data_IF_908872315361
#
_entry.id   IF_908872315361
#
_cell.length_a   1.000
_cell.length_b   1.000
_cell.length_c   1.000
_cell.angle_alpha   90.00
_cell.angle_beta   90.00
_cell.angle_gamma   90.00
#
_symmetry.space_group_name_H-M   'P 1'
#
loop_
_entity.id
_entity.type
_entity.pdbx_description
1 polymer ?
#
# COMPACT_ATOMS: atom_id res chain seq x y z
N UNK A 1 -21.62 17.60 -6.79
CA UNK A 1 -20.43 17.84 -6.30
C UNK A 1 -19.93 16.51 -5.88
N UNK A 2 -19.04 15.99 -6.23
CA UNK A 2 -18.42 14.21 -6.18
C UNK A 2 -17.81 14.64 -4.67
N UNK A 3 -18.33 13.73 -3.65
CA UNK A 3 -17.24 13.70 -2.44
C UNK A 3 -16.28 12.91 -2.62
N UNK A 4 -15.18 13.84 -2.79
CA UNK A 4 -14.15 13.53 -2.34
C UNK A 4 -13.95 13.27 -0.91
N UNK A 5 -13.91 11.95 -0.35
CA UNK A 5 -13.95 11.54 0.89
C UNK A 5 -12.80 12.06 1.81
N UNK A 6 -12.50 13.19 2.49
CA UNK A 6 -11.01 13.72 2.94
C UNK A 6 -10.97 12.45 4.20
N UNK A 7 -9.94 12.23 4.01
CA UNK A 7 -9.05 11.68 4.69
C UNK A 7 -9.04 11.60 5.79
N UNK A 8 -9.35 11.04 6.79
CA UNK A 8 -9.23 10.89 8.35
C UNK A 8 -8.25 11.36 9.00
N UNK A 9 -8.53 12.45 9.97
CA UNK A 9 -7.13 12.62 10.88
C UNK A 9 -6.27 11.59 11.01
N UNK A 10 -7.02 10.40 11.49
CA UNK A 10 -6.19 9.29 11.56
C UNK A 10 -5.51 8.80 10.54
N UNK A 11 -5.99 8.87 9.21
CA UNK A 11 -5.60 8.36 7.99
C UNK A 11 -4.37 9.34 7.78
N UNK A 12 -4.38 10.70 7.77
CA UNK A 12 -3.54 11.49 7.72
C UNK A 12 -1.99 11.37 8.41
N UNK A 13 -2.51 10.82 9.66
CA UNK A 13 -1.13 11.15 10.67
C UNK A 13 -0.93 9.43 10.18
N UNK A 14 -1.45 8.46 10.05
CA UNK A 14 -1.19 7.26 9.00
C UNK A 14 0.03 7.25 7.80
N UNK A 15 -0.45 8.25 6.92
CA UNK A 15 0.17 9.18 5.82
C UNK A 15 1.67 9.42 6.25
N UNK A 16 1.69 10.28 7.44
CA UNK A 16 2.88 11.26 7.44
C UNK A 16 4.06 10.02 8.07
N UNK A 17 3.31 9.00 8.77
CA UNK A 17 4.41 8.26 9.72
C UNK A 17 4.95 7.30 9.03
N UNK A 18 4.05 6.71 7.61
CA UNK A 18 4.29 5.79 6.35
C UNK A 18 5.32 6.38 5.63
N UNK A 19 4.75 7.77 5.47
CA UNK A 19 6.09 8.68 4.70
C UNK A 19 7.25 9.01 5.08
N UNK A 20 7.63 8.64 6.15
CA UNK A 20 9.30 8.51 6.80
C UNK A 20 9.49 7.34 6.68
N UNK A 21 9.03 6.50 6.90
CA UNK A 21 9.33 4.86 6.92
C UNK A 21 9.68 4.34 5.08
N UNK A 22 9.17 5.16 4.53
CA UNK A 22 9.49 5.14 3.18
C UNK A 22 10.63 4.50 2.54
N UNK A 23 11.59 3.61 2.13
CA UNK A 23 13.31 3.81 1.88
C UNK A 23 12.56 4.30 0.05
N UNK A 24 13.61 4.41 -0.55
CA UNK A 24 13.75 5.13 -2.33
C UNK A 24 15.05 4.79 -2.65
N UNK A 25 14.91 3.94 -3.56
CA UNK A 25 16.05 3.23 -4.07
C UNK A 25 15.98 3.56 -6.03
N UNK A 26 17.34 4.39 -6.24
CA UNK A 26 17.25 4.36 -8.02
C UNK A 26 17.97 3.22 -8.42
N UNK A 27 17.47 2.58 -9.41
CA UNK A 27 17.53 1.35 -10.38
C UNK A 27 17.68 1.62 -11.57
N UNK A 28 18.74 1.76 -12.34
CA UNK A 28 19.01 2.46 -13.66
C UNK A 28 17.75 3.74 -13.50
N UNK A 29 16.79 3.52 -14.65
CA UNK A 29 15.79 4.64 -15.22
C UNK A 29 14.80 4.40 -14.03
N UNK A 30 14.69 3.19 -13.13
CA UNK A 30 13.14 3.28 -12.24
C UNK A 30 13.92 4.00 -10.67
N UNK A 31 12.69 3.96 -10.22
CA UNK A 31 12.81 4.24 -9.11
C UNK A 31 12.15 3.49 -8.52
N UNK A 32 12.17 2.85 -7.45
CA UNK A 32 11.78 2.03 -6.44
C UNK A 32 11.59 2.19 -4.76
N UNK A 33 10.45 2.58 -4.67
CA UNK A 33 9.97 3.32 -2.68
C UNK A 33 9.13 1.98 -2.32
N UNK A 34 9.88 1.35 -1.55
CA UNK A 34 9.56 0.26 -0.56
C UNK A 34 9.33 0.66 0.78
N UNK A 35 8.64 -0.02 1.35
CA UNK A 35 7.92 -0.52 2.90
C UNK A 35 7.58 -2.11 3.42
N UNK A 36 8.45 -2.15 4.26
CA UNK A 36 8.07 -3.65 5.00
C UNK A 36 6.55 -3.48 5.93
N UNK A 37 6.29 -4.54 5.79
CA UNK A 37 4.92 -4.82 6.95
C UNK A 37 5.41 -4.49 8.21
N UNK A 38 6.02 -4.79 8.85
CA UNK A 38 6.49 -4.51 10.39
C UNK A 38 6.63 -2.74 10.28
N UNK A 39 7.09 -1.79 9.14
CA UNK A 39 6.98 -0.40 9.77
C UNK A 39 5.10 0.13 9.37
N UNK A 40 4.83 -0.32 8.25
CA UNK A 40 3.22 -0.64 8.49
C UNK A 40 2.37 -1.14 9.41
N UNK A 41 2.67 -1.71 10.50
CA UNK A 41 2.37 -2.56 11.95
C UNK A 41 2.26 -1.36 12.76
N UNK A 42 4.20 -0.02 12.86
CA UNK A 42 4.23 0.49 13.47
C UNK A 42 3.29 1.80 13.25
N UNK A 43 3.17 2.20 12.07
CA UNK A 43 2.20 3.33 11.68
C UNK A 43 0.81 2.89 12.37
N UNK A 44 0.35 1.49 11.87
CA UNK A 44 -1.08 1.09 11.97
C UNK A 44 -1.07 1.41 13.55
N UNK A 45 -0.38 0.87 14.64
CA UNK A 45 -0.19 0.98 15.73
C UNK A 45 0.00 2.41 16.40
N UNK A 46 0.52 3.40 15.72
CA UNK A 46 0.63 5.11 16.12
C UNK A 46 -0.37 5.92 15.83
N UNK A 47 -1.28 5.43 14.86
CA UNK A 47 -2.00 6.06 13.71
C UNK A 47 -3.37 6.07 14.73
N UNK A 48 -3.81 4.25 15.21
CA UNK A 48 -4.96 4.14 14.93
C UNK A 48 -5.56 3.02 16.14
N UNK A 49 -3.92 2.78 17.15
CA UNK A 49 -3.80 2.17 18.26
C UNK A 49 -4.10 0.83 18.07
N UNK A 50 -3.64 -0.12 17.10
CA UNK A 50 -3.80 -1.53 17.16
C UNK A 50 -2.88 -2.03 18.28
N UNK A 51 -3.55 -2.99 18.47
CA UNK A 51 -2.39 -4.02 19.44
C UNK A 51 -1.79 -5.39 18.32
N UNK A 52 -0.56 -5.43 19.07
CA UNK A 52 0.08 -6.48 18.60
C UNK A 52 -0.78 -8.41 18.39
N UNK A 53 -1.73 -8.35 19.14
CA UNK A 53 -2.76 -9.44 18.71
C UNK A 53 -3.19 -9.23 18.00
N UNK A 54 -4.10 -8.08 17.37
CA UNK A 54 -4.95 -7.36 16.43
C UNK A 54 -4.46 -7.35 14.96
N UNK A 55 -2.75 -7.21 15.13
CA UNK A 55 -2.14 -6.63 13.95
C UNK A 55 -2.04 -8.47 13.56
N UNK A 56 -1.49 -9.26 14.39
CA UNK A 56 -1.21 -10.49 14.35
C UNK A 56 -2.67 -11.38 13.35
N UNK A 57 -3.75 -10.92 14.34
CA UNK A 57 -4.97 -11.76 13.60
C UNK A 57 -5.26 -10.95 11.82
N UNK A 58 -4.66 -9.98 11.41
CA UNK A 58 -4.52 -9.40 9.98
C UNK A 58 -3.95 -10.22 9.09
N UNK A 59 -2.21 -10.38 9.71
CA UNK A 59 -1.60 -11.48 9.07
C UNK A 59 -2.02 -12.77 9.13
N UNK A 60 -1.47 -13.05 7.58
CA UNK A 60 -1.23 -14.59 6.99
C UNK A 60 -0.69 -15.72 7.91
N UNK A 61 0.52 -15.18 8.61
CA UNK A 61 1.53 -16.67 8.91
C UNK A 61 1.71 -15.96 10.76
N UNK A 62 0.29 -16.86 11.35
CA UNK A 62 0.65 -16.76 13.30
C UNK A 62 1.39 -17.90 13.34
N UNK A 63 2.85 -17.80 13.44
CA UNK A 63 3.31 -18.25 14.22
C UNK A 63 4.07 -17.18 14.84
N UNK A 64 4.69 -17.28 16.51
CA UNK A 64 5.03 -15.24 16.76
C UNK A 64 6.56 -15.56 16.37
N UNK A 65 7.43 -16.63 15.89
CA UNK A 65 8.74 -17.01 15.90
C UNK A 65 8.82 -16.44 13.89
N UNK A 66 7.91 -16.34 13.26
CA UNK A 66 7.83 -15.79 11.70
C UNK A 66 7.67 -14.28 11.40
N UNK A 67 6.90 -13.52 12.47
CA UNK A 67 6.79 -12.48 11.87
C UNK A 67 7.71 -11.58 11.71
N UNK A 68 9.29 -12.16 12.34
CA UNK A 68 10.93 -11.83 11.85
C UNK A 68 11.12 -12.68 10.52
N UNK A 69 10.74 -13.31 10.22
CA UNK A 69 11.71 -14.73 8.83
C UNK A 69 10.86 -14.26 7.90
N UNK A 70 9.91 -13.68 7.24
CA UNK A 70 9.09 -13.46 6.04
C UNK A 70 8.77 -12.03 5.93
N UNK A 71 9.03 -10.81 6.93
CA UNK A 71 8.25 -9.58 6.56
C UNK A 71 7.90 -9.35 5.25
N UNK A 72 6.93 -9.60 4.59
CA UNK A 72 6.15 -8.88 3.49
C UNK A 72 6.59 -7.63 2.95
N UNK A 73 6.98 -7.06 2.08
CA UNK A 73 7.63 -5.88 1.44
C UNK A 73 6.67 -5.35 0.23
N UNK A 74 5.86 -4.20 0.61
CA UNK A 74 5.16 -3.60 -0.19
C UNK A 74 6.05 -2.65 -0.83
N UNK A 75 5.99 -2.23 -2.50
CA UNK A 75 6.71 -1.36 -3.13
C UNK A 75 6.22 -1.47 -4.24
N UNK A 76 6.52 0.17 -4.75
CA UNK A 76 5.84 0.58 -6.22
C UNK A 76 7.43 0.16 -6.62
N UNK A 77 7.40 0.50 -8.20
CA UNK A 77 8.59 0.46 -9.04
C UNK A 77 7.80 1.27 -10.16
N UNK A 78 8.55 2.63 -10.15
CA UNK A 78 8.33 3.42 -11.13
C UNK A 78 9.33 3.32 -12.45
N UNK A 79 8.85 3.15 -13.40
CA UNK A 79 9.55 2.61 -15.09
C UNK A 79 9.45 3.87 -15.46
N UNK A 80 10.89 3.75 -15.73
CA UNK A 80 11.44 5.14 -16.25
C UNK A 80 11.21 6.41 -15.54
N UNK A 81 10.56 7.37 -16.22
CA UNK A 81 10.85 9.29 -15.82
C UNK A 81 9.27 8.89 -14.95
N UNK A 82 8.84 9.23 -13.42
CA UNK A 82 8.01 8.94 -12.48
C UNK A 82 6.72 9.49 -13.40
N UNK A 83 6.64 10.92 -14.30
CA UNK A 83 5.48 11.53 -15.30
C UNK A 83 5.13 10.77 -16.04
N UNK A 84 5.71 9.51 -16.79
CA UNK A 84 5.09 8.22 -17.68
C UNK A 84 3.95 7.96 -17.40
N UNK A 85 3.69 7.46 -15.50
CA UNK A 85 2.40 7.12 -15.20
C UNK A 85 2.58 5.58 -15.39
N UNK A 86 4.11 4.82 -15.65
CA UNK A 86 4.26 3.83 -15.57
C UNK A 86 4.79 3.30 -14.60
N UNK A 87 4.08 1.99 -13.57
CA UNK A 87 4.36 1.59 -12.17
C UNK A 87 4.06 0.31 -11.98
N UNK A 88 4.50 -0.40 -11.28
CA UNK A 88 4.05 -1.75 -10.68
C UNK A 88 3.97 -1.44 -9.29
N UNK A 89 2.96 -2.11 -9.07
CA UNK A 89 2.75 -1.68 -7.12
C UNK A 89 2.78 -3.38 -6.38
N UNK A 90 3.63 -3.83 -5.92
CA UNK A 90 3.44 -4.83 -5.39
C UNK A 90 2.88 -4.77 -3.94
N UNK A 91 1.90 -5.78 -3.42
CA UNK A 91 1.37 -5.62 -2.26
C UNK A 91 1.55 -7.06 -1.79
N UNK A 92 2.18 -7.68 -0.41
CA UNK A 92 1.95 -8.56 0.34
C UNK A 92 0.72 -8.69 0.79
N UNK A 93 0.66 -10.31 1.20
CA UNK A 93 -1.33 -10.86 1.13
C UNK A 93 -0.97 -10.10 2.82
N UNK A 94 -0.40 -10.32 3.27
CA UNK A 94 -0.33 -9.31 5.05
C UNK A 94 -0.88 -8.23 4.80
N UNK A 95 -0.05 -6.96 3.66
CA UNK A 95 -0.65 -5.78 3.28
C UNK A 95 -2.38 -5.29 3.13
N UNK A 96 -2.20 -6.88 1.83
CA UNK A 96 -4.14 -6.62 1.25
C UNK A 96 -5.28 -7.20 2.90
N UNK A 97 -4.62 -8.03 3.33
CA UNK A 97 -5.77 -8.44 4.84
C UNK A 97 -5.53 -7.24 5.45
N UNK A 98 -4.69 -6.68 5.91
CA UNK A 98 -4.64 -5.55 6.70
C UNK A 98 -5.69 -4.55 6.31
N UNK A 99 -5.58 -4.16 4.77
CA UNK A 99 -6.11 -3.10 4.06
C UNK A 99 -7.74 -3.43 3.69
N UNK A 100 -7.57 -4.42 3.86
CA UNK A 100 -9.17 -5.73 3.95
C UNK A 100 -9.96 -4.79 5.61
N UNK A 101 -9.30 -5.48 5.99
CA UNK A 101 -9.63 -5.23 8.04
C UNK A 101 -10.19 -3.31 8.10
N UNK A 102 -8.38 -2.94 7.89
CA UNK A 102 -8.51 -1.04 8.71
C UNK A 102 -9.18 -0.42 7.48
N UNK A 103 -9.42 -1.28 6.37
CA UNK A 103 -10.32 0.00 5.75
C UNK A 103 -9.44 0.34 4.25
N UNK A 104 -10.40 0.94 3.30
CA UNK A 104 -9.62 1.43 2.18
C UNK A 104 -9.20 2.89 2.27
N UNK A 105 -9.04 3.62 3.63
CA UNK A 105 -8.48 4.94 4.12
C UNK A 105 -6.95 4.37 4.32
N UNK A 106 -6.59 3.64 4.92
CA UNK A 106 -5.60 3.08 5.16
C UNK A 106 -4.72 2.67 4.17
N UNK A 107 -5.35 2.08 3.05
CA UNK A 107 -4.88 1.22 1.56
C UNK A 107 -4.72 2.35 1.03
N UNK A 108 -5.16 3.73 0.77
CA UNK A 108 -4.80 4.83 0.22
C UNK A 108 -3.95 5.32 0.93
N UNK A 109 -3.70 5.42 2.17
CA UNK A 109 -2.83 6.38 2.90
C UNK A 109 -1.70 5.85 2.81
N UNK A 110 -1.17 4.65 2.63
CA UNK A 110 -0.06 3.53 2.37
C UNK A 110 0.37 3.87 0.96
N UNK A 111 -0.22 4.03 0.18
CA UNK A 111 -0.21 4.13 -1.33
C UNK A 111 0.30 5.46 -1.65
N UNK A 112 -0.27 6.86 -0.75
CA UNK A 112 0.24 7.69 -1.12
C UNK A 112 1.28 7.78 -0.49
N UNK A 113 1.52 7.32 0.78
CA UNK A 113 2.81 7.76 1.26
C UNK A 113 4.31 7.05 0.61
N UNK A 114 4.22 5.87 0.25
CA UNK A 114 5.03 5.22 -0.72
C UNK A 114 5.30 5.75 -2.04
N UNK A 115 4.23 6.55 -2.60
CA UNK A 115 4.38 6.96 -3.69
C UNK A 115 4.85 8.61 -3.89
N UNK A 116 4.56 9.24 -2.38
CA UNK A 116 4.70 10.41 -2.01
C UNK A 116 3.97 11.63 -2.59
N UNK A 117 2.33 11.10 -2.94
CA UNK A 117 1.44 11.75 -3.22
C UNK A 117 0.37 11.98 -1.85
N UNK A 118 0.99 13.41 -1.56
CA UNK A 118 0.60 14.69 -2.42
C UNK A 118 0.29 15.88 -1.08
N UNK A 119 0.48 17.04 -1.58
CA UNK A 119 -0.40 18.21 -2.84
C UNK A 119 0.22 18.50 -4.07
N UNK A 120 -0.52 18.52 -4.90
CA UNK A 120 0.09 18.93 -6.34
C UNK A 120 0.38 18.07 -7.28
N UNK A 121 0.72 16.84 -7.76
CA UNK A 121 1.62 16.27 -8.51
C UNK A 121 0.94 14.67 -9.61
N UNK A 122 -0.55 14.56 -8.91
CA UNK A 122 -1.24 13.11 -9.91
C UNK A 122 -2.34 13.02 -9.59
N UNK A 123 -3.48 13.74 -9.29
CA UNK A 123 -4.86 13.11 -9.18
C UNK A 123 -5.13 11.96 -10.05
N UNK A 124 -4.39 11.42 -11.32
CA UNK A 124 -4.78 9.76 -12.04
C UNK A 124 -3.75 9.36 -11.55
N UNK A 125 -2.71 9.43 -10.69
CA UNK A 125 -2.05 7.99 -10.21
C UNK A 125 -2.64 7.89 -8.78
N UNK A 126 -3.45 8.48 -7.96
CA UNK A 126 -3.97 8.45 -7.33
C UNK A 126 -5.18 7.66 -7.17
N UNK A 127 -5.79 7.99 -8.24
CA UNK A 127 -7.09 7.76 -8.84
C UNK A 127 -7.24 6.39 -9.43
N UNK A 128 -6.29 5.66 -10.09
CA UNK A 128 -5.62 4.86 -10.74
C UNK A 128 -5.49 3.88 -9.67
N UNK A 129 -4.69 3.91 -9.11
CA UNK A 129 -4.34 3.52 -7.24
C UNK A 129 -5.61 3.12 -6.85
N UNK A 130 -6.24 4.25 -5.82
CA UNK A 130 -7.60 4.17 -5.70
C UNK A 130 -8.67 2.61 -6.29
N UNK A 131 -8.63 3.08 -7.08
CA UNK A 131 -9.49 1.84 -8.09
C UNK A 131 -9.02 0.46 -7.83
N UNK A 132 -7.33 0.20 -7.78
CA UNK A 132 -6.84 -1.08 -8.29
C UNK A 132 -7.29 -1.60 -6.80
N UNK A 133 -7.00 -0.89 -5.52
CA UNK A 133 -6.77 -0.83 -4.01
C UNK A 133 -8.71 -1.70 -4.07
N UNK A 134 -9.35 -0.68 -4.37
CA UNK A 134 -10.99 -1.23 -3.91
C UNK A 134 -11.52 -2.17 -4.66
N UNK A 135 -10.62 -2.71 -6.55
CA UNK A 135 -11.44 -3.76 -6.75
C UNK A 135 -10.60 -4.69 -6.18
N UNK A 136 -9.38 -4.94 -5.75
CA UNK A 136 -8.49 -6.08 -5.26
C UNK A 136 -9.18 -6.65 -4.06
N UNK A 137 -9.36 -5.48 -2.95
CA UNK A 137 -9.92 -5.70 -1.75
C UNK A 137 -11.37 -5.93 -1.75
N UNK A 138 -12.36 -5.51 -2.52
CA UNK A 138 -13.89 -5.79 -2.41
C UNK A 138 -14.04 -6.89 -3.76
N UNK A 139 -12.74 -7.63 -4.79
CA UNK A 139 -13.11 -9.40 -5.59
C UNK A 139 -11.96 -10.19 -4.99
N UNK A 140 -11.49 -9.81 -3.58
CA UNK A 140 -10.53 -10.52 -3.07
C UNK A 140 -11.51 -11.44 -2.12
N UNK A 141 -11.73 -12.92 -1.85
CA UNK A 141 -12.16 -13.71 -1.07
C UNK A 141 -12.00 -13.33 0.25
N UNK A 142 -12.68 -13.96 1.69
CA UNK A 142 -12.77 -13.31 2.49
C UNK A 142 -11.16 -13.24 3.47
N UNK A 143 -10.24 -14.02 2.39
CA UNK A 143 -8.72 -13.92 3.41
C UNK A 143 -7.85 -13.66 2.02
N UNK A 144 -6.90 -13.05 2.01
CA UNK A 144 -5.64 -12.76 0.88
C UNK A 144 -5.14 -14.31 1.04
N UNK A 145 -4.29 -15.14 0.48
CA UNK A 145 -3.29 -16.13 0.35
C UNK A 145 -1.74 -15.75 -0.50
N UNK A 146 -1.83 -14.70 -0.97
CA UNK A 146 -0.53 -14.40 -1.58
C UNK A 146 -1.07 -13.05 -1.89
N UNK A 147 0.23 -12.48 -2.28
CA UNK A 147 0.32 -11.39 -2.67
C UNK A 147 -0.16 -10.56 -4.02
N UNK A 148 -0.05 -9.70 -4.43
CA UNK A 148 -0.52 -9.10 -6.14
C UNK A 148 0.46 -7.64 -6.40
N UNK A 149 0.27 -8.16 -7.57
CA UNK A 149 0.96 -7.39 -8.47
C UNK A 149 0.21 -6.41 -9.15
N UNK A 150 -0.24 -4.99 -9.25
CA UNK A 150 -0.46 -3.84 -10.34
C UNK A 150 -0.13 -3.48 -11.10
N UNK A 151 -0.21 -3.75 -12.32
CA UNK A 151 0.39 -2.92 -13.21
C UNK A 151 -0.49 -1.76 -13.64
N UNK A 152 0.06 -0.25 -13.89
CA UNK A 152 -0.37 0.74 -14.58
C UNK A 152 0.99 1.03 -15.56
N UNK A 153 0.00 1.61 -16.78
CA UNK A 153 0.63 2.14 -18.09
C UNK A 153 0.02 3.19 -18.12
N UNK A 154 0.92 4.73 -18.32
CA UNK A 154 0.05 5.96 -18.51
C UNK A 154 -0.71 6.48 -17.99
N UNK A 155 -0.38 6.10 -16.49
CA UNK A 155 -1.88 6.23 -15.35
C UNK A 155 -2.76 5.41 -15.51
N UNK A 156 -3.12 4.62 -16.57
CA UNK A 156 -4.18 3.15 -16.43
C UNK A 156 -4.05 1.94 -15.70
N UNK A 157 -5.22 1.60 -15.22
CA UNK A 157 -4.60 0.10 -14.94
C UNK A 157 -4.85 -1.06 -16.51
N UNK A 158 -3.42 -1.50 -16.19
CA UNK A 158 -3.26 -2.30 -17.14
C UNK A 158 -3.62 -3.83 -16.39
N UNK A 159 -3.77 -3.95 -15.57
CA UNK A 159 -3.82 -5.36 -14.98
C UNK A 159 -3.55 -5.58 -14.05
N UNK A 160 -3.74 -7.07 -13.36
CA UNK A 160 -2.92 -7.67 -11.95
C UNK A 160 -2.50 -8.89 -11.91
N UNK A 161 -1.80 -9.68 -11.43
CA UNK A 161 -1.51 -10.81 -11.43
C UNK A 161 -0.92 -11.16 -9.59
N UNK A 162 -0.78 -12.62 -9.22
CA UNK A 162 -0.14 -13.26 -8.47
C UNK A 162 1.10 -12.69 -8.02
N UNK A 163 1.65 -12.24 -7.13
CA UNK A 163 3.10 -11.93 -6.48
C UNK A 163 3.88 -13.57 -6.47
#
# INVERSE_FOLDING_TARGET
>A
MTDQKVLSKQDQYFYELIKQQVSTVSDGNDTIASITDYQVDQALKQAYGYTDDQLANMDEESSSENLLRKAGSTRIVFHGAKKKGNFDLYLSASMLNKIKKAGIGVGVSLIAGVTGAFPGVGRAISWAIKQAIAKMVVNGGSKFKAGRIYYSRKFRTAGWRYQ
#
